data_IF_737071151746
#
_entry.id   IF_737071151746
#
_cell.length_a   1.000
_cell.length_b   1.000
_cell.length_c   1.000
_cell.angle_alpha   90.00
_cell.angle_beta   90.00
_cell.angle_gamma   90.00
#
_symmetry.space_group_name_H-M   'P 1'
#
loop_
_entity.id
_entity.type
_entity.pdbx_description
1 polymer ?
#
# COMPACT_ATOMS: atom_id res chain seq x y z
N UNK A 1 11.25 3.49 -5.90
CA UNK A 1 10.78 3.21 -7.08
C UNK A 1 9.43 2.92 -6.29
N UNK A 2 8.02 2.95 -7.35
CA UNK A 2 7.16 3.01 -6.61
C UNK A 2 6.73 1.25 -7.12
N UNK A 3 6.02 0.96 -6.25
CA UNK A 3 5.48 -0.80 -5.86
C UNK A 3 4.22 -0.96 -5.95
N UNK A 4 3.77 -1.71 -5.96
CA UNK A 4 2.27 -2.55 -6.25
C UNK A 4 2.39 -3.27 -4.84
N UNK A 5 0.93 -3.83 -3.64
CA UNK A 5 1.15 -3.83 -2.72
C UNK A 5 -0.51 -4.27 -2.68
N UNK A 6 -0.23 -5.81 -3.44
CA UNK A 6 -1.34 -6.76 -3.31
C UNK A 6 -1.91 -7.84 -1.96
N UNK A 7 -2.42 -7.12 -1.05
CA UNK A 7 -2.75 -7.99 0.34
C UNK A 7 -3.30 -9.52 0.18
N UNK A 8 -2.85 -10.37 0.37
CA UNK A 8 -3.61 -11.31 0.21
C UNK A 8 -5.16 -11.75 0.67
N UNK A 9 -6.13 -12.39 -0.41
CA UNK A 9 -7.30 -12.34 -0.07
C UNK A 9 -7.64 -12.93 1.58
N UNK A 10 -6.95 -13.46 2.40
CA UNK A 10 -7.65 -14.10 3.57
C UNK A 10 -7.00 -13.06 4.72
N UNK A 11 -6.52 -11.69 3.85
CA UNK A 11 -5.65 -10.92 4.69
C UNK A 11 -6.47 -9.58 4.96
N UNK A 12 -7.61 -9.67 4.18
CA UNK A 12 -8.28 -8.17 3.76
C UNK A 12 -8.88 -7.64 5.29
N UNK A 13 -9.59 -8.34 6.16
CA UNK A 13 -9.73 -7.80 6.90
C UNK A 13 -8.69 -7.37 7.95
N UNK A 14 -7.66 -8.24 8.23
CA UNK A 14 -6.52 -7.78 9.14
C UNK A 14 -5.86 -6.56 8.53
N UNK A 15 -6.89 -5.79 8.87
CA UNK A 15 -5.84 -4.40 8.58
C UNK A 15 -5.71 -3.63 10.16
N UNK A 16 -5.03 -2.42 9.75
CA UNK A 16 -4.32 -1.73 10.79
C UNK A 16 -5.60 -0.76 11.77
N UNK A 17 -6.79 -0.60 11.04
CA UNK A 17 -7.45 -0.06 11.04
C UNK A 17 -8.35 -0.79 12.36
N UNK A 18 -8.34 -1.75 11.95
CA UNK A 18 -9.56 -2.53 12.79
C UNK A 18 -9.20 -2.85 13.78
N UNK A 19 -7.79 -2.68 14.15
CA UNK A 19 -7.37 -3.22 15.22
C UNK A 19 -6.98 -1.81 16.57
N UNK A 20 -6.96 -0.41 15.66
CA UNK A 20 -7.05 0.92 16.19
C UNK A 20 -8.41 1.57 16.17
N UNK A 21 -8.33 2.39 17.58
CA UNK A 21 -9.26 3.32 17.91
C UNK A 21 -9.22 4.38 16.79
N UNK A 22 -10.36 4.91 16.26
CA UNK A 22 -10.15 6.13 14.91
C UNK A 22 -9.10 7.33 16.10
N UNK A 23 -9.11 7.25 17.01
CA UNK A 23 -8.09 8.50 17.65
C UNK A 23 -6.66 8.14 17.33
N UNK A 24 -6.15 6.76 17.83
CA UNK A 24 -5.06 6.14 17.44
C UNK A 24 -4.49 6.05 16.09
N UNK A 25 -5.27 5.66 15.64
CA UNK A 25 -5.48 5.94 13.58
C UNK A 25 -5.18 7.56 13.18
N UNK A 26 -5.92 8.08 13.71
CA UNK A 26 -5.98 9.82 13.07
C UNK A 26 -4.53 10.18 13.90
N UNK A 27 -3.87 9.96 15.21
CA UNK A 27 -2.66 10.36 15.52
C UNK A 27 -1.97 9.91 14.40
N UNK A 28 -1.56 8.70 14.23
CA UNK A 28 0.01 7.79 13.36
C UNK A 28 -0.54 8.55 12.20
N UNK A 29 -1.41 8.60 11.64
CA UNK A 29 -1.88 8.85 10.56
C UNK A 29 -1.34 10.22 9.93
N UNK A 30 -1.96 11.24 11.20
CA UNK A 30 -1.05 12.73 10.79
C UNK A 30 0.24 13.21 11.40
N UNK A 31 0.85 12.50 11.79
CA UNK A 31 2.44 12.23 12.19
C UNK A 31 3.02 11.87 10.95
N UNK A 32 2.72 11.17 9.91
CA UNK A 32 2.63 10.05 8.63
C UNK A 32 2.85 11.06 8.02
N UNK A 33 1.82 12.15 7.91
CA UNK A 33 1.76 13.40 6.89
C UNK A 33 2.62 14.48 7.23
N UNK A 34 2.97 15.50 8.58
CA UNK A 34 3.41 16.06 8.43
C UNK A 34 5.01 15.86 8.67
N UNK A 35 5.35 14.61 9.02
CA UNK A 35 7.00 13.87 8.51
C UNK A 35 6.60 13.84 7.26
N UNK A 36 6.04 13.52 6.48
CA UNK A 36 6.31 13.62 4.63
C UNK A 36 6.34 15.24 3.96
N UNK A 37 5.91 16.27 5.19
CA UNK A 37 6.07 17.48 4.70
C UNK A 37 4.58 17.50 3.66
N UNK A 38 3.42 16.66 3.87
CA UNK A 38 2.08 16.82 3.00
C UNK A 38 2.66 16.18 1.49
N UNK A 39 3.73 15.75 1.04
CA UNK A 39 4.24 15.26 -0.31
C UNK A 39 4.23 14.01 -1.14
N UNK A 40 4.03 12.91 -1.47
CA UNK A 40 4.29 12.25 -1.40
C UNK A 40 5.85 11.15 -1.41
N UNK A 41 5.92 10.43 -0.99
CA UNK A 41 7.30 10.26 -0.26
C UNK A 41 8.30 9.53 -1.49
N UNK A 42 7.55 8.71 -2.55
CA UNK A 42 7.48 7.99 -3.56
C UNK A 42 8.00 8.99 -5.22
N UNK A 43 6.61 9.73 -4.86
CA UNK A 43 7.14 10.55 -6.53
C UNK A 43 7.10 12.09 -6.13
N UNK A 44 7.22 12.72 -4.80
CA UNK A 44 6.99 14.25 -4.38
C UNK A 44 5.78 14.74 -5.14
N UNK A 45 4.63 14.16 -5.56
CA UNK A 45 3.53 14.97 -5.76
C UNK A 45 2.62 15.15 -4.88
N UNK A 46 1.19 15.51 -5.18
CA UNK A 46 0.06 16.13 -4.36
C UNK A 46 -1.05 15.72 -5.34
N UNK A 47 -1.98 15.18 -4.07
CA UNK A 47 -3.71 14.99 -4.91
C UNK A 47 -4.28 16.25 -5.01
N UNK A 48 -5.27 16.10 -5.49
CA UNK A 48 -6.37 17.60 -6.29
C UNK A 48 -6.96 17.87 -5.21
N UNK A 49 -7.79 16.83 -4.46
CA UNK A 49 -8.69 17.43 -3.46
C UNK A 49 -7.92 16.94 -1.95
N UNK A 50 -7.15 16.43 -1.40
CA UNK A 50 -5.94 16.00 -0.46
C UNK A 50 -4.66 15.75 -1.03
N UNK A 51 -3.33 16.35 -0.16
CA UNK A 51 -2.68 16.37 -0.96
C UNK A 51 -1.36 14.84 -0.62
N UNK A 52 -2.09 13.88 0.51
CA UNK A 52 -1.74 12.82 0.22
C UNK A 52 -2.35 11.63 1.40
N UNK A 53 -2.01 10.25 0.94
CA UNK A 53 -3.33 8.99 1.99
C UNK A 53 -2.28 8.89 2.37
N UNK A 54 -2.13 8.01 3.85
CA UNK A 54 -1.31 6.74 4.33
C UNK A 54 -1.46 5.42 3.90
N UNK A 55 -0.52 5.25 3.75
CA UNK A 55 -0.31 3.95 3.26
C UNK A 55 0.14 2.90 4.54
N UNK A 56 0.06 1.05 4.90
CA UNK A 56 0.30 1.19 5.60
C UNK A 56 1.40 -0.03 5.04
N UNK A 57 2.40 -0.41 5.24
CA UNK A 57 3.71 -0.59 4.67
C UNK A 57 3.84 -1.97 4.97
N UNK A 58 3.75 -3.30 4.02
CA UNK A 58 4.01 -4.40 5.27
C UNK A 58 4.62 -5.66 4.20
N UNK A 59 5.35 -6.27 5.00
CA UNK A 59 5.93 -7.26 4.71
C UNK A 59 5.71 -8.19 5.06
N UNK A 60 5.55 -9.51 4.22
CA UNK A 60 5.41 -10.88 3.98
C UNK A 60 6.06 -12.02 3.86
N UNK A 61 6.30 -12.62 5.61
CA UNK A 61 7.31 -13.78 5.56
C UNK A 61 6.12 -15.11 5.23
N UNK A 62 6.57 -15.51 3.77
CA UNK A 62 6.17 -16.48 3.20
C UNK A 62 6.45 -17.79 3.98
N UNK A 63 7.56 -18.17 4.57
CA UNK A 63 7.86 -19.30 5.08
C UNK A 63 6.67 -19.46 6.77
N UNK A 64 6.59 -18.68 7.29
CA UNK A 64 5.71 -18.56 8.41
C UNK A 64 4.41 -17.81 8.33
N UNK A 65 3.63 -17.74 6.98
CA UNK A 65 2.72 -16.90 6.17
C UNK A 65 2.68 -15.71 7.58
N UNK A 66 3.15 -15.18 8.09
CA UNK A 66 3.13 -13.61 8.98
C UNK A 66 3.22 -12.61 7.79
N UNK A 67 1.95 -11.87 8.33
CA UNK A 67 1.65 -10.41 7.54
C UNK A 67 2.80 -9.45 8.72
N UNK A 68 3.58 -8.83 8.23
CA UNK A 68 4.26 -7.87 9.20
C UNK A 68 4.02 -6.75 8.84
N UNK A 69 3.59 -5.59 10.12
CA UNK A 69 3.53 -4.15 9.57
C UNK A 69 5.23 -3.33 9.70
N UNK A 70 5.48 -2.85 8.33
CA UNK A 70 6.98 -2.15 9.02
C UNK A 70 6.55 -0.63 9.09
N UNK A 71 5.83 -0.24 9.05
CA UNK A 71 5.35 0.93 9.12
C UNK A 71 4.45 1.74 8.34
N UNK A 72 4.26 3.16 7.98
CA UNK A 72 3.43 4.01 7.04
C UNK A 72 4.18 4.52 6.44
N UNK A 73 3.34 5.11 5.30
CA UNK A 73 4.21 6.09 3.83
C UNK A 73 3.04 6.77 3.74
N UNK A 74 3.09 8.15 3.19
CA UNK A 74 2.47 9.37 2.90
C UNK A 74 2.86 9.29 0.81
N UNK A 75 1.57 8.85 0.49
CA UNK A 75 1.45 8.64 -0.86
C UNK A 75 0.39 9.79 -1.13
N UNK A 76 0.72 10.07 -2.57
CA UNK A 76 -0.63 10.88 -3.38
C UNK A 76 -1.08 9.97 -3.55
N UNK A 77 -2.73 10.43 -3.86
CA UNK A 77 -4.02 9.51 -4.52
C UNK A 77 -3.54 8.73 -5.56
N UNK A 78 -2.37 9.20 -6.46
CA UNK A 78 -2.59 8.00 -7.81
C UNK A 78 -1.31 7.15 -6.77
N UNK A 79 -0.25 7.49 -6.63
CA UNK A 79 1.07 6.11 -5.93
C UNK A 79 -0.04 5.06 -4.91
N UNK A 80 -0.94 5.95 -4.31
CA UNK A 80 -1.93 5.04 -3.07
C UNK A 80 -2.86 3.91 -4.25
N UNK A 81 -3.05 4.61 -5.08
CA UNK A 81 -3.83 3.75 -6.09
C UNK A 81 -3.11 2.66 -6.89
N UNK A 82 -1.86 2.63 -6.91
CA UNK A 82 -1.03 1.82 -7.82
C UNK A 82 -0.92 0.71 -6.61
N UNK A 83 -0.76 1.41 -5.34
CA UNK A 83 -0.26 0.48 -4.55
C UNK A 83 -1.90 -1.04 -4.09
N UNK A 84 -2.87 -0.33 -4.30
CA UNK A 84 -3.97 -0.82 -4.14
C UNK A 84 -4.36 -1.58 -6.27
N UNK A 85 -4.20 -1.75 -6.84
CA UNK A 85 -4.18 -1.78 -8.46
C UNK A 85 -5.20 -2.62 -8.70
N UNK A 86 -5.28 -3.74 -8.00
CA UNK A 86 -6.66 -4.79 -8.10
C UNK A 86 -7.91 -3.87 -7.70
N UNK A 87 -7.81 -3.03 -6.83
CA UNK A 87 -9.15 -2.28 -6.72
C UNK A 87 -9.17 -1.53 -7.59
N UNK A 88 -8.43 -0.76 -8.12
CA UNK A 88 -8.17 0.32 -9.14
C UNK A 88 -8.83 -0.35 -10.14
N UNK A 89 -8.46 -1.65 -10.82
CA UNK A 89 -8.78 -2.54 -11.47
C UNK A 89 -10.47 -2.65 -11.76
N UNK A 90 -11.07 -2.96 -10.48
CA UNK A 90 -12.61 -3.47 -9.78
C UNK A 90 -13.66 -2.01 -10.26
N UNK A 91 -12.29 -0.59 -9.97
CA UNK A 91 -13.30 0.23 -10.26
C UNK A 91 -13.03 1.10 -11.96
N UNK A 92 -12.72 0.05 -12.72
CA UNK A 92 -12.61 0.76 -13.85
C UNK A 92 -11.11 2.11 -14.25
N UNK A 93 -10.39 1.81 -12.67
CA UNK A 93 -8.96 3.21 -13.02
C UNK A 93 -7.81 1.90 -13.37
N UNK A 94 -7.45 0.78 -13.84
CA UNK A 94 -6.36 -0.13 -13.92
C UNK A 94 -5.77 0.84 -14.56
N UNK A 95 -6.02 1.18 -15.95
CA UNK A 95 -5.23 1.43 -17.14
C UNK A 95 -4.80 2.74 -16.68
N UNK A 96 -5.31 3.74 -15.64
CA UNK A 96 -4.58 5.02 -15.07
C UNK A 96 -3.78 4.70 -13.89
N UNK A 97 -3.49 3.64 -13.39
CA UNK A 97 -2.81 2.97 -12.26
C UNK A 97 -1.45 2.35 -13.09
N UNK A 98 -1.87 1.42 -13.88
CA UNK A 98 -0.62 1.31 -14.89
C UNK A 98 0.07 2.26 -15.57
N UNK A 99 -0.50 3.35 -15.93
CA UNK A 99 0.58 4.36 -16.48
C UNK A 99 1.18 5.55 -15.30
N UNK A 100 0.25 5.46 -14.27
CA UNK A 100 1.18 5.90 -13.44
C UNK A 100 2.36 5.07 -12.96
N UNK A 101 2.34 4.00 -12.50
CA UNK A 101 3.42 3.50 -12.37
C UNK A 101 4.26 3.13 -13.19
N UNK A 102 3.88 3.11 -14.61
CA UNK A 102 4.99 3.49 -16.02
C UNK A 102 5.80 4.86 -15.72
N UNK A 103 5.29 5.54 -15.40
CA UNK A 103 5.43 7.27 -15.56
C UNK A 103 6.64 7.06 -14.58
N UNK A 104 6.43 6.61 -12.95
CA UNK A 104 6.98 6.95 -11.63
C UNK A 104 8.19 6.48 -11.67
N UNK A 105 8.11 4.89 -12.62
CA UNK A 105 9.49 3.99 -12.50
C UNK A 105 10.04 4.43 -13.50
N UNK A 106 9.99 5.22 -14.85
CA UNK A 106 10.21 5.14 -16.22
C UNK A 106 9.87 3.71 -16.83
N UNK A 107 9.46 3.52 -16.44
CA UNK A 107 8.79 2.10 -17.11
C UNK A 107 8.42 2.38 -19.02
N UNK A 108 7.90 1.34 -19.53
CA UNK A 108 7.40 0.96 -20.63
C UNK A 108 6.49 0.56 -20.18
N UNK A 109 5.25 0.63 -20.87
CA UNK A 109 3.21 0.10 -20.46
C UNK A 109 3.66 -1.31 -20.61
N UNK A 110 4.80 -1.98 -21.48
CA UNK A 110 4.81 -3.09 -21.30
C UNK A 110 5.70 -4.09 -20.28
N UNK A 111 6.25 -2.90 -19.84
CA UNK A 111 7.50 -3.52 -18.51
C UNK A 111 6.32 -3.31 -17.31
N UNK A 112 5.39 -2.42 -17.34
CA UNK A 112 4.80 -2.27 -16.29
C UNK A 112 3.43 -3.13 -15.87
N UNK A 113 3.12 -3.72 -17.31
CA UNK A 113 2.37 -4.41 -17.14
C UNK A 113 2.48 -5.77 -17.33
N UNK A 114 3.54 -6.36 -17.39
CA UNK A 114 4.24 -7.48 -16.77
C UNK A 114 4.66 -7.84 -15.59
N UNK A 115 5.02 -6.44 -14.68
CA UNK A 115 4.88 -6.64 -13.40
C UNK A 115 3.83 -6.56 -12.75
N UNK A 116 2.93 -6.35 -13.55
CA UNK A 116 1.27 -6.58 -12.61
C UNK A 116 1.05 -7.41 -12.85
N UNK A 117 0.64 -8.39 -13.99
CA UNK A 117 1.16 -9.86 -13.96
C UNK A 117 1.44 -10.51 -12.73
N UNK A 118 2.92 -10.53 -12.73
CA UNK A 118 3.88 -10.88 -11.70
C UNK A 118 3.29 -10.65 -10.14
N UNK A 119 2.88 -9.11 -9.60
CA UNK A 119 2.18 -9.00 -8.63
C UNK A 119 0.83 -9.52 -8.39
N UNK A 120 0.19 -10.01 -9.27
CA UNK A 120 -1.03 -10.86 -9.30
C UNK A 120 -1.09 -12.37 -9.59
N UNK A 121 0.04 -12.81 -9.67
CA UNK A 121 0.86 -14.25 -9.75
C UNK A 121 1.12 -14.41 -8.06
N UNK A 122 1.73 -13.82 -7.54
CA UNK A 122 2.22 -14.06 -6.19
C UNK A 122 1.31 -13.50 -5.19
N UNK A 123 0.31 -12.89 -5.85
CA UNK A 123 -0.96 -12.47 -5.03
C UNK A 123 -1.79 -13.70 -4.78
N UNK A 124 -1.99 -14.47 -6.13
CA UNK A 124 -2.58 -15.30 -6.22
C UNK A 124 -2.42 -16.82 -5.19
N UNK A 125 -1.05 -16.81 -5.57
CA UNK A 125 -0.42 -18.04 -4.52
C UNK A 125 -0.15 -17.58 -3.14
N UNK A 126 -0.24 -16.26 -2.74
CA UNK A 126 -0.30 -16.15 -1.22
C UNK A 126 -1.47 -16.08 -0.83
N UNK A 127 -2.83 -15.66 -1.59
CA UNK A 127 -4.11 -15.50 -0.88
C UNK A 127 -4.96 -17.35 -1.26
N UNK A 128 -3.80 -18.30 -1.29
CA UNK A 128 -4.54 -20.02 -0.94
C UNK A 128 -4.07 -19.66 0.54
N UNK A 129 -3.51 -19.45 1.05
CA UNK A 129 -2.88 -19.73 2.97
C UNK A 129 -3.42 -18.64 3.65
N UNK A 130 -3.20 -18.85 4.67
CA UNK A 130 -3.49 -18.01 5.99
C UNK A 130 -2.62 -17.59 6.77
N UNK A 131 -2.92 -16.42 7.35
CA UNK A 131 -1.38 -15.45 7.55
C UNK A 131 -1.92 -14.93 8.81
N UNK A 132 -0.66 -14.74 9.77
CA UNK A 132 -0.69 -14.59 11.04
C UNK A 132 -0.81 -12.76 10.89
N UNK A 133 -1.17 -11.62 11.33
CA UNK A 133 -0.72 -10.58 11.90
C UNK A 133 0.39 -10.22 12.70
N UNK A 134 1.15 -9.39 12.60
CA UNK A 134 2.34 -8.38 12.94
C UNK A 134 1.94 -7.00 13.25
N UNK A 135 1.39 -6.72 14.24
CA UNK A 135 1.49 -5.20 14.37
C UNK A 135 2.10 -4.45 15.18
N UNK A 136 3.28 -5.24 15.96
CA UNK A 136 3.85 -4.80 16.50
C UNK A 136 4.54 -3.85 16.98
N UNK A 137 5.14 -2.94 15.31
CA UNK A 137 5.45 -1.91 14.93
C UNK A 137 4.39 -0.33 15.84
N UNK A 138 3.45 -1.17 15.95
CA UNK A 138 2.35 0.41 16.37
C UNK A 138 2.48 0.06 17.97
N UNK A 139 2.89 -0.62 18.65
CA UNK A 139 3.10 -0.12 20.22
C UNK A 139 4.00 0.72 20.27
N UNK A 140 5.27 0.34 19.05
CA UNK A 140 6.75 1.28 19.70
C UNK A 140 6.55 2.86 19.48
N UNK A 141 4.91 2.87 18.46
CA UNK A 141 5.06 4.26 17.54
C UNK A 141 3.57 4.89 18.25
N UNK A 142 2.89 4.14 19.10
CA UNK A 142 1.47 5.06 19.79
C UNK A 142 2.22 5.57 21.14
N UNK A 143 3.17 5.47 21.48
CA UNK A 143 3.57 5.53 23.39
C UNK A 143 4.24 6.79 23.48
#
# INVERSE_FOLDING_TARGET
MLSIELVPSTCWYSNLRSNLTKAQWDHLRKNCYRAAGYVCEVCGGKGPRWPVECHEIWEFNDEGFTQILKGLISLCPSCHEVKHIGLAGKRGRGENARSHLARVNGWTEAHAQEYIKEAFFVWAERSLEEWILDISWVEEHLA
#
